data_IF_602292300563
#
_entry.id   IF_602292300563
#
_cell.length_a   1.000
_cell.length_b   1.000
_cell.length_c   1.000
_cell.angle_alpha   90.00
_cell.angle_beta   90.00
_cell.angle_gamma   90.00
#
_symmetry.space_group_name_H-M   'P 1'
#
loop_
_entity.id
_entity.type
_entity.pdbx_description
1 polymer ?
#
# COMPACT_ATOMS: atom_id res chain seq x y z
N UNK A 1 -28.87 -42.68 44.92
CA UNK A 1 -28.97 -41.88 43.19
C UNK A 1 -28.34 -40.59 43.27
N UNK A 2 -29.22 -39.55 44.15
CA UNK A 2 -28.64 -38.03 43.81
C UNK A 2 -27.56 -37.81 43.93
N UNK A 3 -26.50 -38.38 44.47
CA UNK A 3 -25.13 -37.99 45.61
C UNK A 3 -23.97 -38.43 43.79
N UNK A 4 -24.60 -39.66 42.82
CA UNK A 4 -23.60 -40.46 42.05
C UNK A 4 -24.41 -39.06 40.47
N UNK A 5 -25.12 -38.71 40.31
CA UNK A 5 -25.50 -37.84 39.40
C UNK A 5 -25.32 -36.29 39.54
N UNK A 6 -24.64 -35.89 40.74
CA UNK A 6 -23.88 -34.75 40.80
C UNK A 6 -22.51 -35.04 40.76
N UNK A 7 -22.06 -35.71 40.81
CA UNK A 7 -20.15 -35.87 40.38
C UNK A 7 -20.28 -35.77 38.81
N UNK A 8 -21.50 -36.86 38.15
CA UNK A 8 -21.29 -36.68 37.00
C UNK A 8 -21.39 -35.30 36.36
N UNK A 9 -22.29 -34.34 36.58
CA UNK A 9 -22.88 -33.16 36.35
C UNK A 9 -21.73 -32.02 36.68
N UNK A 10 -20.65 -32.40 37.25
CA UNK A 10 -19.52 -31.63 37.79
C UNK A 10 -18.62 -31.90 37.23
N UNK A 11 -18.02 -33.54 36.78
CA UNK A 11 -16.90 -33.30 35.54
C UNK A 11 -17.36 -33.22 34.15
N UNK A 12 -18.54 -32.92 34.07
CA UNK A 12 -19.15 -32.75 32.58
C UNK A 12 -18.78 -31.15 32.59
N UNK A 13 -18.87 -30.83 33.42
CA UNK A 13 -19.03 -28.98 33.37
C UNK A 13 -17.47 -28.47 33.34
N UNK A 14 -16.37 -29.27 33.88
CA UNK A 14 -14.95 -29.01 33.52
C UNK A 14 -14.88 -29.55 32.09
N UNK A 15 -15.18 -30.14 31.44
CA UNK A 15 -15.03 -30.45 30.10
C UNK A 15 -15.11 -28.93 29.07
N UNK A 16 -15.99 -28.23 29.89
CA UNK A 16 -16.79 -27.26 28.63
C UNK A 16 -16.06 -26.10 28.62
N UNK A 17 -15.11 -26.09 29.83
CA UNK A 17 -14.27 -24.64 29.74
C UNK A 17 -13.06 -24.87 29.02
N UNK A 18 -12.91 -25.28 27.67
CA UNK A 18 -11.95 -24.86 26.74
C UNK A 18 -12.06 -23.41 26.60
N UNK A 19 -11.61 -22.62 27.66
CA UNK A 19 -11.23 -21.43 26.92
C UNK A 19 -10.67 -21.25 25.86
N UNK A 20 -11.35 -20.51 25.12
CA UNK A 20 -10.58 -20.03 24.05
C UNK A 20 -9.51 -18.71 24.40
N UNK A 21 -8.76 -19.42 24.91
CA UNK A 21 -7.51 -19.02 25.70
C UNK A 21 -7.09 -17.90 24.57
N UNK A 22 -7.04 -16.90 24.80
CA UNK A 22 -6.23 -15.84 23.36
C UNK A 22 -5.25 -16.06 23.07
N UNK A 23 -4.67 -16.32 22.24
CA UNK A 23 -3.81 -17.25 21.72
C UNK A 23 -2.62 -16.19 21.51
N UNK A 24 -1.75 -15.98 22.44
CA UNK A 24 -0.61 -15.32 22.50
C UNK A 24 1.04 -15.87 21.66
N UNK A 25 1.25 -15.15 20.89
CA UNK A 25 2.31 -15.47 19.64
C UNK A 25 2.89 -16.64 20.47
N UNK A 26 3.62 -17.72 20.14
CA UNK A 26 4.90 -18.24 20.61
C UNK A 26 6.15 -17.10 20.69
N UNK A 27 6.64 -16.94 21.95
CA UNK A 27 7.27 -16.15 22.47
C UNK A 27 8.80 -15.67 21.66
N UNK A 28 9.19 -17.49 21.08
CA UNK A 28 10.70 -17.80 20.42
C UNK A 28 10.36 -17.26 19.24
N UNK A 29 9.32 -17.85 18.17
CA UNK A 29 8.83 -17.48 17.28
C UNK A 29 8.83 -15.60 16.34
N UNK A 30 8.16 -15.34 17.41
CA UNK A 30 8.09 -13.82 17.43
C UNK A 30 9.45 -13.08 17.76
N UNK A 31 10.19 -13.60 18.81
CA UNK A 31 12.14 -13.41 18.39
C UNK A 31 12.68 -13.87 17.34
N UNK A 32 12.63 -14.59 16.79
CA UNK A 32 13.42 -15.45 15.35
C UNK A 32 12.61 -14.06 14.18
N UNK A 33 11.14 -13.74 14.30
CA UNK A 33 10.69 -13.26 13.00
C UNK A 33 10.66 -11.53 13.49
N UNK A 34 11.28 -10.65 14.18
CA UNK A 34 11.81 -9.57 14.71
C UNK A 34 13.41 -9.66 14.44
N UNK A 35 13.84 -10.57 14.32
CA UNK A 35 15.46 -10.14 13.77
C UNK A 35 15.34 -10.52 12.42
N UNK A 36 14.19 -10.36 11.39
CA UNK A 36 14.00 -10.50 10.26
C UNK A 36 14.09 -8.98 9.66
N UNK A 37 15.11 -8.91 9.06
CA UNK A 37 15.65 -7.08 8.03
C UNK A 37 13.96 -6.93 6.91
N UNK A 38 13.27 -6.79 7.34
CA UNK A 38 11.72 -6.67 6.32
C UNK A 38 12.23 -5.52 5.02
N UNK A 39 11.48 -6.09 4.41
CA UNK A 39 11.22 -5.18 2.64
C UNK A 39 9.89 -4.71 2.99
N UNK A 40 9.24 -3.40 3.31
CA UNK A 40 8.53 -2.03 2.99
C UNK A 40 8.16 -2.45 1.74
N UNK A 41 7.06 -3.11 1.18
CA UNK A 41 6.84 -2.95 -0.22
C UNK A 41 5.86 -1.74 -1.08
N UNK A 42 5.27 -0.87 0.37
CA UNK A 42 4.44 0.22 0.18
C UNK A 42 4.37 1.12 1.26
N UNK A 43 4.68 2.43 1.30
CA UNK A 43 4.95 3.34 2.08
C UNK A 43 4.96 4.74 1.35
N UNK A 44 4.42 5.83 2.25
CA UNK A 44 4.58 7.31 1.58
C UNK A 44 5.25 7.82 2.64
N UNK A 45 7.29 7.96 2.62
CA UNK A 45 8.13 8.67 3.37
C UNK A 45 8.55 9.85 3.53
N UNK A 46 8.36 11.04 3.55
CA UNK A 46 8.85 12.07 3.66
C UNK A 46 10.02 12.38 3.48
N UNK A 47 10.44 13.41 2.06
CA UNK A 47 12.38 13.63 2.36
C UNK A 47 12.30 14.77 3.56
N UNK A 48 13.79 14.51 3.43
CA UNK A 48 14.66 15.28 4.13
C UNK A 48 14.28 17.07 3.68
N UNK A 49 13.41 18.13 4.86
CA UNK A 49 13.30 19.16 4.14
C UNK A 49 14.26 20.40 5.08
N UNK A 50 15.37 20.52 4.72
CA UNK A 50 16.10 21.55 5.79
C UNK A 50 15.08 23.32 6.21
N UNK A 51 15.52 23.66 7.38
CA UNK A 51 15.15 24.31 7.87
C UNK A 51 14.55 25.60 7.03
N UNK A 52 13.58 26.54 6.92
CA UNK A 52 13.10 27.43 5.69
C UNK A 52 13.14 26.66 4.30
N UNK A 53 13.35 25.63 3.81
CA UNK A 53 12.55 25.10 2.81
C UNK A 53 11.21 24.56 2.66
N UNK A 54 10.94 25.00 1.44
CA UNK A 54 9.20 24.37 1.18
C UNK A 54 9.24 22.94 1.75
N UNK A 55 7.81 22.71 2.43
CA UNK A 55 7.36 21.30 2.55
C UNK A 55 7.73 20.74 1.35
N UNK A 56 7.57 19.08 1.72
CA UNK A 56 7.64 17.94 1.06
C UNK A 56 6.28 17.69 0.03
N UNK A 57 5.76 18.44 -0.96
CA UNK A 57 4.44 17.84 -1.66
C UNK A 57 4.68 17.38 -3.23
N UNK A 58 5.48 16.28 -2.71
CA UNK A 58 6.01 15.37 -3.90
C UNK A 58 6.27 13.94 -3.39
N UNK A 59 5.37 13.49 -2.32
CA UNK A 59 5.44 12.31 -1.25
C UNK A 59 4.12 11.73 -1.50
N UNK A 60 3.13 12.36 -2.27
CA UNK A 60 1.94 11.54 -2.75
C UNK A 60 1.28 12.28 -4.37
N UNK A 61 0.34 11.48 -5.11
CA UNK A 61 0.01 11.89 -5.69
C UNK A 61 -1.45 12.79 -5.86
N UNK A 62 -2.34 12.41 -4.76
CA UNK A 62 -3.38 12.80 -4.33
C UNK A 62 -3.74 14.07 -3.21
N UNK A 63 -4.19 14.88 -3.01
CA UNK A 63 -4.20 15.34 -1.84
C UNK A 63 -5.60 14.81 -0.89
N UNK A 64 -5.13 13.19 0.11
CA UNK A 64 -5.81 12.93 0.80
C UNK A 64 -6.28 13.36 2.02
N UNK A 65 -6.13 14.43 2.46
CA UNK A 65 -6.38 15.34 3.51
C UNK A 65 -7.57 16.10 3.11
N UNK A 66 -7.72 16.21 1.24
CA UNK A 66 -9.09 16.81 1.61
C UNK A 66 -10.34 16.22 1.15
N UNK A 67 -10.16 15.04 1.85
CA UNK A 67 -11.91 14.50 2.15
C UNK A 67 -12.54 14.80 2.97
N UNK A 68 -13.57 15.32 2.95
CA UNK A 68 -14.45 15.46 4.35
C UNK A 68 -15.89 14.83 3.18
N UNK A 69 -16.13 14.37 4.57
CA UNK A 69 -15.88 14.05 6.21
C UNK A 69 -15.31 12.70 6.04
N UNK A 70 -13.89 12.83 6.69
CA UNK A 70 -13.05 11.47 6.57
C UNK A 70 -12.99 11.01 7.91
N UNK A 71 -13.78 9.77 8.47
CA UNK A 71 -13.81 9.10 9.79
C UNK A 71 -12.68 8.53 9.78
N UNK A 72 -11.71 8.95 10.70
CA UNK A 72 -9.94 8.21 10.95
C UNK A 72 -10.57 7.41 12.07
N UNK A 73 -9.95 5.91 11.38
CA UNK A 73 -10.15 5.13 12.31
C UNK A 73 -9.33 5.52 13.70
N UNK A 74 -10.17 4.29 14.99
CA UNK A 74 -9.24 4.78 15.93
C UNK A 74 -7.78 4.71 16.11
N UNK A 75 -7.42 3.30 15.41
CA UNK A 75 -5.64 3.69 15.31
C UNK A 75 -4.76 4.69 14.86
N UNK A 76 -5.18 5.24 13.99
CA UNK A 76 -4.70 6.22 13.68
C UNK A 76 -4.97 7.55 13.83
N UNK A 77 -6.04 7.58 14.80
CA UNK A 77 -6.65 8.93 15.69
C UNK A 77 -5.30 9.35 16.55
N UNK A 78 -5.16 10.95 16.28
CA UNK A 78 -3.66 11.66 17.11
C UNK A 78 -3.50 11.20 18.75
N UNK A 79 -4.98 10.78 19.31
CA UNK A 79 -4.91 10.64 20.53
C UNK A 79 -4.95 8.94 20.71
N UNK A 80 -4.38 8.34 19.68
CA UNK A 80 -4.35 6.87 20.12
C UNK A 80 -2.91 6.27 20.97
N UNK A 81 -3.25 5.67 22.33
CA UNK A 81 -1.79 5.92 22.82
C UNK A 81 -1.16 4.92 22.31
N UNK A 82 -1.17 3.77 21.59
CA UNK A 82 -0.05 3.12 21.12
C UNK A 82 1.47 3.85 20.39
N UNK A 83 1.14 5.07 20.05
CA UNK A 83 2.04 6.15 19.58
C UNK A 83 2.88 6.78 20.45
N UNK A 84 2.33 6.85 21.98
CA UNK A 84 3.40 6.97 22.98
C UNK A 84 4.65 5.73 23.14
N UNK A 85 4.43 4.92 22.63
CA UNK A 85 5.65 3.61 22.18
C UNK A 85 6.67 3.51 21.09
N UNK A 86 6.00 4.31 20.16
CA UNK A 86 6.65 4.85 18.92
C UNK A 86 7.22 5.87 19.40
N UNK A 87 7.16 7.35 20.50
CA UNK A 87 7.63 8.06 20.65
C UNK A 87 8.84 7.86 21.55
N UNK A 88 8.33 6.70 22.53
CA UNK A 88 9.84 6.24 23.40
C UNK A 88 10.45 5.45 22.13
N UNK A 89 10.17 4.56 21.26
CA UNK A 89 10.66 3.95 20.41
C UNK A 89 12.19 4.55 19.81
N UNK A 90 11.83 5.98 19.21
CA UNK A 90 12.38 6.69 18.42
C UNK A 90 12.71 8.37 19.19
N UNK A 91 12.44 8.43 20.05
CA UNK A 91 12.77 10.05 20.69
C UNK A 91 12.74 9.73 22.17
N UNK A 92 12.69 8.86 22.74
CA UNK A 92 13.09 8.35 24.05
C UNK A 92 12.14 9.33 25.60
N UNK A 93 10.73 9.04 24.52
CA UNK A 93 9.72 10.22 25.00
C UNK A 93 9.73 9.55 26.44
N UNK A 94 9.79 10.53 27.67
CA UNK A 94 10.18 10.04 29.01
C UNK A 94 8.54 9.82 29.54
N UNK A 95 7.37 10.34 28.98
CA UNK A 95 5.65 10.42 29.80
C UNK A 95 5.36 8.70 29.26
N UNK A 96 3.62 8.87 30.01
CA UNK A 96 2.90 7.52 29.56
C UNK A 96 1.69 8.47 29.36
N UNK A 97 1.88 9.63 28.99
CA UNK A 97 0.14 10.44 28.48
C UNK A 97 0.82 10.85 27.22
N UNK A 98 -0.32 11.76 26.81
CA UNK A 98 -0.09 12.67 25.45
C UNK A 98 -0.85 14.59 25.64
N UNK A 99 -0.22 14.34 27.22
CA UNK A 99 -0.97 16.13 27.36
C UNK A 99 0.20 17.18 27.03
N UNK A 100 -0.57 18.23 26.28
CA UNK A 100 0.39 18.78 25.11
C UNK A 100 1.53 19.64 25.87
N UNK A 101 1.81 19.53 27.32
CA UNK A 101 2.96 20.17 27.81
C UNK A 101 4.25 19.33 27.40
N UNK A 102 3.84 17.56 27.26
CA UNK A 102 4.71 16.86 27.22
C UNK A 102 4.67 16.50 25.62
N UNK A 103 3.81 16.82 25.24
CA UNK A 103 3.81 16.36 22.82
C UNK A 103 4.34 18.03 22.60
N UNK A 104 4.77 19.04 24.00
CA UNK A 104 5.69 19.92 22.94
C UNK A 104 6.89 19.58 23.02
N UNK A 105 7.25 18.99 24.21
CA UNK A 105 8.74 18.65 24.62
C UNK A 105 9.40 17.41 23.73
N UNK A 106 7.86 16.41 23.18
CA UNK A 106 8.38 15.55 22.02
C UNK A 106 8.91 16.11 21.20
N UNK A 107 8.02 17.30 20.06
CA UNK A 107 8.15 18.06 19.03
C UNK A 107 9.29 18.46 19.00
N UNK A 108 10.30 19.47 20.30
CA UNK A 108 11.91 19.34 20.53
C UNK A 108 12.39 18.52 20.29
N UNK A 109 12.27 17.39 20.74
CA UNK A 109 13.20 16.29 20.50
C UNK A 109 13.20 15.67 19.27
N UNK A 110 11.93 15.33 18.30
CA UNK A 110 11.81 15.42 17.25
C UNK A 110 12.82 16.29 16.55
N UNK A 111 12.30 17.50 16.18
CA UNK A 111 13.12 19.14 15.29
C UNK A 111 14.76 18.61 15.70
N UNK A 112 15.01 18.17 17.08
CA UNK A 112 16.73 18.02 17.94
C UNK A 112 17.10 16.66 16.60
N UNK A 113 16.46 15.62 16.91
CA UNK A 113 16.87 14.57 16.08
C UNK A 113 16.78 14.28 14.57
N UNK A 114 15.77 15.45 13.98
CA UNK A 114 16.07 15.79 12.94
C UNK A 114 17.35 16.84 12.44
N UNK A 115 17.67 17.45 13.12
CA UNK A 115 18.65 18.52 12.97
C UNK A 115 19.89 17.77 12.82
N UNK A 116 20.09 16.71 13.79
CA UNK A 116 21.19 15.68 13.91
C UNK A 116 21.30 14.90 12.92
N UNK A 117 20.16 14.04 12.44
CA UNK A 117 20.35 13.39 11.30
C UNK A 117 20.50 13.94 10.35
N UNK A 118 19.72 14.87 9.52
CA UNK A 118 19.64 15.92 8.15
C UNK A 118 18.72 14.76 7.26
N UNK A 119 19.97 14.84 6.11
CA UNK A 119 19.66 13.83 5.01
C UNK A 119 19.43 12.14 5.31
N UNK A 120 20.51 11.82 6.59
CA UNK A 120 20.14 10.16 6.88
C UNK A 120 19.16 9.87 7.85
N UNK A 121 18.21 10.87 8.30
CA UNK A 121 17.09 11.01 9.10
C UNK A 121 15.83 9.49 8.03
N UNK A 122 15.61 9.63 7.19
CA UNK A 122 14.81 8.55 6.71
C UNK A 122 15.15 7.15 6.71
N UNK A 123 17.02 7.28 6.30
CA UNK A 123 17.69 5.37 6.82
C UNK A 123 17.73 5.66 8.28
N UNK A 124 17.99 6.84 8.97
CA UNK A 124 18.22 6.54 10.57
C UNK A 124 16.62 5.81 10.75
N UNK A 125 15.74 5.95 10.71
CA UNK A 125 14.12 5.49 10.74
C UNK A 125 14.25 4.01 10.39
N UNK A 126 14.89 3.71 9.37
CA UNK A 126 14.82 1.80 8.48
C UNK A 126 15.07 1.25 9.60
N UNK A 127 16.49 1.75 9.93
CA UNK A 127 17.38 0.90 10.86
C UNK A 127 16.59 0.73 12.28
N UNK A 128 15.96 1.58 13.04
CA UNK A 128 15.61 1.79 14.25
C UNK A 128 14.07 0.29 14.03
N UNK A 129 14.16 0.59 12.52
CA UNK A 129 12.75 -0.99 12.43
C UNK A 129 13.37 -2.06 11.81
N UNK A 130 14.58 -2.22 11.65
CA UNK A 130 14.85 -3.28 11.38
C UNK A 130 14.35 -3.80 10.02
N UNK A 131 14.13 -2.41 9.05
CA UNK A 131 13.44 -2.64 7.76
C UNK A 131 15.12 -2.33 6.87
N UNK A 132 15.28 -2.77 5.43
CA UNK A 132 16.04 -3.22 4.94
C UNK A 132 15.94 -1.68 3.59
N UNK A 133 14.54 -2.23 3.05
CA UNK A 133 14.70 -1.41 1.99
C UNK A 133 13.09 -0.93 2.27
N UNK A 134 12.72 0.83 2.19
CA UNK A 134 11.44 0.59 1.89
C UNK A 134 10.72 1.24 0.20
N UNK A 135 9.80 0.88 0.00
CA UNK A 135 9.34 1.24 -1.79
C UNK A 135 8.45 2.72 -1.49
N UNK A 136 8.74 3.51 -1.95
CA UNK A 136 8.48 5.09 -1.43
C UNK A 136 7.82 5.21 -2.86
N UNK A 137 6.23 4.96 -2.36
CA UNK A 137 5.08 5.94 -3.47
C UNK A 137 5.37 7.12 -3.56
N UNK A 138 6.05 8.31 -4.27
CA UNK A 138 6.18 9.79 -4.32
C UNK A 138 5.79 9.88 -5.98
N UNK A 139 5.57 10.87 -6.20
CA UNK A 139 5.73 11.62 -7.45
C UNK A 139 7.60 11.74 -8.13
N UNK A 140 7.98 11.71 -6.91
CA UNK A 140 9.77 11.98 -7.52
C UNK A 140 10.58 11.85 -6.25
N UNK A 141 11.44 10.93 -6.20
CA UNK A 141 12.34 10.94 -4.83
C UNK A 141 12.77 12.37 -4.42
N UNK A 142 13.60 11.90 -3.40
CA UNK A 142 13.65 13.55 -2.55
C UNK A 142 15.32 13.18 -1.88
N UNK A 143 15.83 14.55 -1.27
CA UNK A 143 17.00 14.06 -0.41
C UNK A 143 16.54 13.34 0.87
N UNK A 144 17.41 12.52 1.17
CA UNK A 144 17.74 11.45 1.85
C UNK A 144 16.86 9.91 1.90
N UNK A 145 15.81 9.78 0.77
CA UNK A 145 15.50 8.65 -0.37
C UNK A 145 16.04 8.15 -1.06
N UNK A 146 17.49 7.46 -0.77
CA UNK A 146 18.06 6.87 -2.04
C UNK A 146 18.16 5.35 -1.40
N UNK A 147 18.75 4.66 -2.77
CA UNK A 147 19.04 3.48 -2.92
C UNK A 147 20.45 3.22 -2.12
N UNK A 148 20.58 2.23 -1.17
CA UNK A 148 19.63 0.82 -1.05
C UNK A 148 18.62 1.25 0.14
N UNK A 149 18.18 1.99 0.83
CA UNK A 149 17.61 1.90 1.67
C UNK A 149 15.72 2.50 1.03
N UNK A 150 15.68 3.35 0.18
CA UNK A 150 14.70 3.43 -0.60
C UNK A 150 14.40 3.17 -1.96
N UNK A 151 13.90 2.64 -2.64
CA UNK A 151 13.31 1.69 -4.40
C UNK A 151 12.08 3.04 -4.58
N UNK A 152 12.24 3.89 -5.62
CA UNK A 152 11.07 4.30 -5.69
C UNK A 152 9.93 3.51 -6.59
N UNK A 153 8.92 3.91 -6.04
CA UNK A 153 7.49 3.62 -6.76
C UNK A 153 6.33 4.92 -7.39
N UNK A 154 6.28 5.00 -8.88
CA UNK A 154 6.02 5.97 -9.27
C UNK A 154 4.33 6.62 -9.65
N UNK A 155 3.82 7.34 -9.64
CA UNK A 155 2.63 7.03 -9.74
C UNK A 155 2.08 7.31 -11.41
N UNK A 156 1.20 6.66 -11.55
CA UNK A 156 0.86 6.68 -13.43
C UNK A 156 -1.08 6.64 -13.68
N UNK A 157 -1.51 6.77 -12.82
CA UNK A 157 -2.82 7.56 -12.62
C UNK A 157 -3.25 8.42 -13.91
N UNK A 158 -2.28 9.33 -13.90
CA UNK A 158 -2.31 10.76 -15.01
C UNK A 158 -2.63 10.10 -16.13
N UNK A 159 -2.07 9.05 -16.54
CA UNK A 159 -1.66 8.97 -17.69
C UNK A 159 -3.25 8.18 -18.81
N UNK A 160 -3.95 7.67 -17.74
CA UNK A 160 -5.51 7.46 -17.73
C UNK A 160 -6.10 8.42 -18.22
N UNK A 161 -6.22 9.75 -17.55
CA UNK A 161 -6.66 10.42 -17.32
C UNK A 161 -6.58 11.95 -18.46
N UNK A 162 -6.11 11.56 -19.75
CA UNK A 162 -5.67 12.52 -20.93
C UNK A 162 -6.61 13.74 -21.41
N UNK A 163 -8.25 13.37 -21.30
CA UNK A 163 -9.06 14.24 -21.82
C UNK A 163 -9.88 15.31 -20.20
N UNK A 164 -10.86 15.80 -20.74
CA UNK A 164 -11.63 16.54 -19.55
C UNK A 164 -12.10 15.61 -18.77
N UNK A 165 -12.05 15.57 -17.39
CA UNK A 165 -12.42 15.40 -16.46
C UNK A 165 -13.57 15.87 -15.58
N UNK A 166 -14.52 16.96 -16.20
CA UNK A 166 -15.88 17.75 -15.62
C UNK A 166 -16.84 16.60 -15.43
N UNK A 167 -16.99 15.73 -16.43
CA UNK A 167 -18.44 15.28 -15.73
C UNK A 167 -17.82 14.16 -14.66
N UNK A 168 -16.81 13.75 -14.47
CA UNK A 168 -16.14 12.38 -13.23
C UNK A 168 -16.27 13.70 -12.16
N UNK A 169 -15.76 14.48 -12.13
CA UNK A 169 -15.72 15.73 -10.81
C UNK A 169 -17.78 15.60 -10.63
N UNK A 170 -17.92 15.94 -11.21
CA UNK A 170 -19.47 15.98 -11.09
C UNK A 170 -20.08 14.61 -10.45
N UNK A 171 -19.65 13.48 -10.41
CA UNK A 171 -20.25 12.25 -10.55
C UNK A 171 -19.39 11.65 -9.27
N UNK A 172 -18.51 12.02 -8.90
CA UNK A 172 -17.22 11.82 -8.08
C UNK A 172 -17.05 12.72 -7.17
N UNK A 173 -18.29 12.55 -6.13
CA UNK A 173 -18.33 14.09 -4.92
C UNK A 173 -17.19 14.01 -4.36
N UNK A 174 -16.99 12.95 -3.33
CA UNK A 174 -15.59 12.63 -2.20
C UNK A 174 -14.56 13.12 -2.74
N UNK A 175 -14.52 12.61 -4.43
CA UNK A 175 -12.44 12.89 -4.57
C UNK A 175 -12.46 13.46 -5.58
N UNK A 176 -13.54 14.88 -6.02
CA UNK A 176 -13.78 15.36 -6.61
C UNK A 176 -12.22 16.19 -7.25
N UNK A 177 -11.71 16.65 -5.87
CA UNK A 177 -10.26 17.54 -6.04
C UNK A 177 -9.24 16.95 -6.32
N UNK A 178 -9.31 15.64 -6.59
CA UNK A 178 -8.32 14.59 -7.17
C UNK A 178 -8.34 14.54 -8.45
N UNK A 179 -8.79 14.83 -9.09
CA UNK A 179 -8.81 15.21 -10.80
C UNK A 179 -7.74 16.15 -11.24
N UNK A 180 -7.87 17.34 -10.21
CA UNK A 180 -6.96 18.38 -10.85
C UNK A 180 -5.61 18.42 -10.46
N UNK A 181 -5.26 17.39 -9.16
CA UNK A 181 -3.62 17.12 -9.02
C UNK A 181 -3.03 15.56 -10.30
N UNK A 182 -4.37 14.82 -10.51
CA UNK A 182 -3.58 14.17 -12.02
C UNK A 182 -3.52 14.91 -13.46
N UNK A 183 -4.41 16.39 -13.49
CA UNK A 183 -4.49 16.67 -14.69
C UNK A 183 -2.86 17.67 -14.23
N UNK A 184 -2.03 18.15 -13.07
CA UNK A 184 -1.31 18.85 -12.92
C UNK A 184 -0.24 17.46 -13.15
N UNK A 185 -0.36 16.30 -12.47
CA UNK A 185 0.90 15.33 -12.93
C UNK A 185 0.81 15.20 -14.25
N UNK A 186 -0.34 15.15 -15.26
CA UNK A 186 -0.08 14.48 -16.48
C UNK A 186 0.78 16.06 -17.19
N UNK A 187 0.39 16.89 -16.49
CA UNK A 187 1.31 18.36 -17.33
C UNK A 187 2.82 18.18 -17.05
N UNK A 188 3.31 17.86 -16.09
CA UNK A 188 4.48 17.87 -15.63
C UNK A 188 5.16 16.30 -16.37
N UNK A 189 4.93 15.41 -16.82
CA UNK A 189 4.94 14.05 -17.64
C UNK A 189 5.32 14.56 -19.00
N UNK A 190 4.45 15.93 -19.37
CA UNK A 190 4.31 16.42 -20.67
C UNK A 190 5.46 17.40 -20.62
N UNK A 191 6.11 18.35 -19.90
CA UNK A 191 7.09 19.07 -20.10
C UNK A 191 8.49 18.10 -19.60
N UNK A 192 8.12 17.04 -19.06
CA UNK A 192 9.36 16.16 -18.56
C UNK A 192 9.59 15.33 -19.95
N UNK A 193 8.79 15.27 -20.81
CA UNK A 193 9.22 14.83 -22.56
C UNK A 193 9.35 15.92 -23.30
N UNK A 194 9.26 17.03 -23.20
CA UNK A 194 9.16 18.33 -23.79
C UNK A 194 7.97 18.47 -24.89
N UNK A 195 7.14 17.58 -24.46
CA UNK A 195 5.68 17.72 -25.25
C UNK A 195 4.67 18.83 -24.83
N UNK A 196 4.54 19.68 -25.65
CA UNK A 196 4.12 21.15 -25.49
C UNK A 196 2.47 20.84 -25.62
N UNK A 197 1.82 19.83 -26.33
CA UNK A 197 0.25 19.60 -26.39
C UNK A 197 0.27 17.90 -26.63
N UNK A 198 -0.67 17.54 -26.04
CA UNK A 198 -1.61 16.45 -26.55
C UNK A 198 -1.28 15.89 -28.30
N UNK A 199 -0.64 14.71 -28.60
CA UNK A 199 -0.54 14.31 -29.64
C UNK A 199 -2.03 14.08 -30.26
N UNK A 200 -2.58 14.24 -31.21
CA UNK A 200 -3.86 14.26 -31.92
C UNK A 200 -4.86 12.94 -32.12
N UNK A 201 -3.71 11.75 -31.97
CA UNK A 201 -3.96 10.25 -32.12
C UNK A 201 -3.67 9.77 -31.10
N UNK A 202 -4.69 8.72 -30.53
CA UNK A 202 -4.06 7.71 -29.54
C UNK A 202 -2.95 6.53 -29.61
N UNK A 203 -2.58 6.70 -30.81
CA UNK A 203 -1.16 5.78 -31.47
C UNK A 203 -0.03 6.70 -30.74
N UNK A 204 -0.42 7.97 -31.28
CA UNK A 204 0.70 8.96 -30.92
C UNK A 204 0.91 9.18 -29.38
N UNK A 205 -0.60 9.82 -28.67
CA UNK A 205 -0.31 9.62 -27.16
C UNK A 205 0.59 8.47 -26.11
N UNK A 206 -0.06 7.05 -26.75
CA UNK A 206 0.24 5.90 -26.25
C UNK A 206 1.99 6.14 -26.50
N UNK A 207 2.19 6.59 -27.29
CA UNK A 207 4.05 6.01 -28.05
C UNK A 207 4.94 6.69 -27.43
N UNK A 208 4.38 8.43 -27.91
CA UNK A 208 4.96 9.84 -27.19
C UNK A 208 5.24 9.66 -26.18
N UNK A 209 3.92 9.36 -25.37
CA UNK A 209 3.65 10.26 -24.00
C UNK A 209 3.55 8.88 -22.82
N UNK A 210 2.74 8.03 -22.95
CA UNK A 210 2.46 7.22 -21.98
C UNK A 210 4.24 6.13 -22.08
N UNK A 211 4.40 5.63 -23.03
CA UNK A 211 6.10 4.83 -23.09
C UNK A 211 6.94 5.31 -22.98
N UNK A 212 6.98 6.68 -23.59
CA UNK A 212 8.33 7.40 -23.48
C UNK A 212 8.23 7.94 -21.79
N UNK A 213 7.23 7.87 -21.25
CA UNK A 213 6.79 7.86 -19.75
C UNK A 213 7.49 7.31 -19.13
N UNK A 214 7.03 6.15 -19.02
CA UNK A 214 7.41 4.47 -18.39
C UNK A 214 8.86 4.19 -18.12
N UNK A 215 9.61 4.54 -20.07
CA UNK A 215 10.68 4.51 -20.22
C UNK A 215 11.51 5.12 -19.58
N UNK A 216 11.58 6.77 -19.29
CA UNK A 216 12.12 7.53 -18.87
C UNK A 216 12.19 7.34 -16.92
N UNK A 217 11.02 6.74 -16.47
CA UNK A 217 10.89 6.75 -15.24
C UNK A 217 12.09 5.31 -15.18
N UNK A 218 11.68 4.27 -15.76
CA UNK A 218 12.56 3.08 -15.60
C UNK A 218 13.95 3.30 -15.66
N UNK A 219 14.67 4.43 -16.60
CA UNK A 219 15.52 4.86 -16.53
C UNK A 219 16.33 5.71 -15.15
N UNK A 220 15.57 6.37 -14.10
CA UNK A 220 15.39 6.74 -13.61
C UNK A 220 15.51 5.89 -12.05
N UNK A 221 15.25 4.64 -11.96
CA UNK A 221 15.28 4.00 -11.24
C UNK A 221 13.75 3.25 -10.35
N UNK A 222 12.66 3.90 -11.06
CA UNK A 222 11.17 3.79 -10.72
C UNK A 222 11.52 1.33 -11.25
N UNK A 223 11.02 1.06 -10.05
CA UNK A 223 11.06 -0.26 -9.47
C UNK A 223 9.67 -0.98 -10.09
N UNK A 224 8.32 -0.15 -9.43
CA UNK A 224 7.15 -0.33 -9.91
C UNK A 224 6.33 0.47 -10.18
N UNK A 225 5.11 0.38 -10.96
CA UNK A 225 4.37 1.42 -11.31
C UNK A 225 2.95 1.49 -9.71
N UNK A 226 2.72 3.04 -9.47
CA UNK A 226 1.26 2.51 -8.82
C UNK A 226 0.06 3.25 -9.26
N UNK A 227 -1.03 2.65 -9.15
CA UNK A 227 -2.80 3.13 -9.84
C UNK A 227 -3.00 3.31 -8.28
N UNK A 228 -3.91 4.74 -8.51
CA UNK A 228 -4.70 5.08 -6.96
C UNK A 228 -6.16 5.54 -7.71
N UNK A 229 -6.01 5.00 -8.69
CA UNK A 229 -7.67 4.73 -9.58
C UNK A 229 -8.76 4.29 -8.99
N UNK A 230 -8.89 3.49 -7.90
CA UNK A 230 -10.01 3.15 -6.72
C UNK A 230 -10.38 4.06 -6.36
N UNK A 231 -10.01 5.82 -6.17
CA UNK A 231 -10.39 6.87 -5.68
C UNK A 231 -11.18 7.43 -6.78
N UNK A 232 -11.16 7.75 -7.96
CA UNK A 232 -11.40 8.38 -9.12
C UNK A 232 -12.64 7.60 -9.84
N UNK A 233 -12.20 6.02 -10.10
CA UNK A 233 -13.19 5.27 -10.65
C UNK A 233 -13.51 3.82 -10.06
N UNK A 234 -14.42 3.20 -10.40
CA UNK A 234 -14.00 1.59 -10.05
C UNK A 234 -12.99 0.98 -11.19
N UNK A 235 -12.57 -0.47 -10.51
CA UNK A 235 -11.44 -0.84 -11.08
C UNK A 235 -11.69 -2.00 -11.97
N UNK A 236 -12.75 -2.54 -12.57
CA UNK A 236 -13.80 -3.19 -13.70
C UNK A 236 -12.90 -2.83 -15.11
N UNK A 237 -11.90 -3.14 -15.26
CA UNK A 237 -11.40 -2.50 -16.83
C UNK A 237 -11.49 -4.00 -17.42
N UNK A 238 -12.42 -3.28 -18.48
CA UNK A 238 -13.11 -4.08 -20.03
C UNK A 238 -12.05 -4.70 -20.27
N UNK A 239 -12.04 -5.28 -21.49
CA UNK A 239 -11.10 -5.80 -22.29
C UNK A 239 -11.43 -4.60 -23.70
N UNK A 240 -9.76 -4.13 -23.63
CA UNK A 240 -9.81 -3.12 -24.76
C UNK A 240 -10.25 -2.89 -25.95
N UNK A 241 -11.21 -1.91 -26.10
CA UNK A 241 -11.86 -2.01 -27.60
C UNK A 241 -10.88 -0.54 -28.19
N UNK A 242 -9.68 -1.16 -29.60
CA UNK A 242 -8.99 0.02 -29.33
C UNK A 242 -9.86 0.87 -30.30
N UNK A 243 -10.83 0.48 -31.12
CA UNK A 243 -11.77 1.52 -32.12
C UNK A 243 -12.60 2.32 -31.48
N UNK A 244 -13.29 2.01 -30.66
CA UNK A 244 -13.94 2.73 -29.65
C UNK A 244 -13.13 3.72 -28.33
N UNK A 245 -11.58 3.56 -28.36
CA UNK A 245 -10.71 4.49 -27.51
C UNK A 245 -10.01 5.37 -28.35
N UNK A 246 -9.58 4.73 -29.87
CA UNK A 246 -9.13 5.35 -30.83
C UNK A 246 -10.28 6.86 -30.72
N UNK A 247 -11.82 6.17 -31.59
CA UNK A 247 -12.04 7.29 -31.87
C UNK A 247 -12.85 8.21 -31.02
N UNK A 248 -12.55 7.87 -29.42
CA UNK A 248 -12.97 8.73 -28.64
C UNK A 248 -11.75 9.61 -27.87
N UNK A 249 -10.75 9.36 -28.07
CA UNK A 249 -9.45 10.08 -27.90
C UNK A 249 -9.93 11.14 -29.32
N UNK A 250 -9.14 11.03 -30.48
CA UNK A 250 -9.53 11.78 -31.28
C UNK A 250 -10.62 12.61 -31.46
N UNK A 251 -11.59 12.53 -31.14
CA UNK A 251 -12.39 13.67 -30.63
C UNK A 251 -12.74 14.91 -29.97
N UNK A 252 -12.21 14.15 -28.80
CA UNK A 252 -12.24 14.85 -27.54
C UNK A 252 -10.60 15.45 -27.37
N UNK A 253 -9.94 15.43 -27.60
CA UNK A 253 -8.46 15.46 -27.41
C UNK A 253 -8.41 17.61 -27.32
N UNK A 254 -9.06 17.72 -28.28
CA UNK A 254 -8.78 19.52 -28.52
C UNK A 254 -10.14 20.32 -27.98
N UNK A 255 -10.61 19.33 -26.96
CA UNK A 255 -11.86 19.96 -25.61
C UNK A 255 -12.95 18.95 -26.51
N UNK A 256 -13.89 19.47 -25.31
CA UNK A 256 -15.43 19.24 -24.99
C UNK A 256 -15.28 18.03 -24.59
N UNK A 257 -16.39 17.11 -23.98
CA UNK A 257 -16.66 16.00 -22.84
C UNK A 257 -17.16 14.84 -23.45
N UNK A 258 -16.62 13.55 -22.93
CA UNK A 258 -16.39 12.42 -23.57
C UNK A 258 -18.13 11.95 -22.84
N UNK A 259 -18.81 10.87 -22.87
CA UNK A 259 -19.46 10.15 -22.32
C UNK A 259 -19.08 9.51 -20.82
N UNK A 260 -19.22 9.26 -19.84
CA UNK A 260 -18.96 8.43 -18.82
C UNK A 260 -18.48 6.91 -19.57
N UNK A 261 -19.58 6.15 -20.35
CA UNK A 261 -18.94 5.02 -21.03
C UNK A 261 -18.04 5.17 -22.06
N UNK A 262 -17.78 6.31 -23.22
CA UNK A 262 -16.85 6.39 -23.79
C UNK A 262 -15.56 6.77 -23.22
N UNK A 263 -15.53 7.71 -22.35
CA UNK A 263 -14.38 7.34 -21.44
C UNK A 263 -14.02 6.49 -20.88
N UNK A 264 -14.72 6.08 -19.72
CA UNK A 264 -14.61 4.19 -19.85
C UNK A 264 -13.69 3.27 -20.60
N UNK A 265 -14.26 3.27 -21.98
CA UNK A 265 -13.02 2.23 -22.80
C UNK A 265 -12.31 3.10 -22.91
N UNK A 266 -11.69 4.48 -23.45
CA UNK A 266 -10.19 4.85 -23.75
C UNK A 266 -9.48 4.79 -22.34
N UNK A 267 -10.33 4.82 -20.97
CA UNK A 267 -9.47 4.53 -19.89
C UNK A 267 -9.61 3.19 -19.71
N UNK A 268 -9.82 2.32 -19.89
CA UNK A 268 -9.45 0.46 -19.95
C UNK A 268 -8.46 0.51 -21.03
N UNK A 269 -8.33 1.11 -21.93
CA UNK A 269 -7.81 0.30 -23.52
C UNK A 269 -5.97 1.08 -22.84
N UNK A 270 -6.34 2.23 -21.98
CA UNK A 270 -4.71 2.79 -21.51
C UNK A 270 -4.18 1.91 -20.64
N UNK A 271 -4.91 1.59 -19.74
CA UNK A 271 -5.14 0.52 -18.51
C UNK A 271 -3.77 -0.72 -18.87
N UNK A 272 -4.90 -1.50 -20.48
CA UNK A 272 -3.96 -2.66 -20.96
C UNK A 272 -2.70 -2.12 -21.53
N UNK A 273 -3.07 -0.99 -21.93
CA UNK A 273 -1.44 -0.43 -22.92
C UNK A 273 -0.72 -0.25 -21.68
N UNK A 274 -0.55 0.60 -20.83
CA UNK A 274 0.34 0.17 -19.39
C UNK A 274 0.53 -0.70 -18.94
N UNK A 275 -0.41 -1.47 -18.66
CA UNK A 275 -0.07 -3.08 -17.81
C UNK A 275 1.11 -3.75 -19.03
N UNK A 276 0.59 -3.59 -20.71
CA UNK A 276 1.50 -4.77 -21.49
C UNK A 276 3.29 -3.60 -21.62
N UNK A 277 2.70 -2.84 -21.02
CA UNK A 277 4.53 -1.94 -21.45
C UNK A 277 5.45 -1.92 -19.67
N UNK A 278 4.44 -1.83 -18.87
CA UNK A 278 5.23 -2.35 -17.51
C UNK A 278 5.37 -3.70 -17.61
N UNK A 279 5.23 -5.07 -18.14
CA UNK A 279 5.38 -6.45 -18.49
C UNK A 279 6.93 -5.87 -19.64
N UNK A 280 6.65 -5.17 -20.46
CA UNK A 280 7.82 -4.82 -21.31
C UNK A 280 9.16 -4.84 -20.54
N UNK A 281 8.79 -3.94 -19.80
CA UNK A 281 9.61 -3.02 -18.99
C UNK A 281 10.32 -3.93 -17.42
N UNK A 282 9.72 -5.02 -17.04
CA UNK A 282 9.82 -5.71 -15.87
C UNK A 282 9.62 -4.66 -14.85
N UNK A 283 8.48 -3.76 -14.98
CA UNK A 283 7.73 -3.10 -14.03
C UNK A 283 6.86 -3.92 -13.62
N UNK A 284 6.66 -3.93 -11.96
CA UNK A 284 5.52 -4.83 -11.07
C UNK A 284 4.32 -3.56 -11.44
N UNK A 285 2.97 -3.96 -11.36
CA UNK A 285 1.99 -2.79 -11.19
C UNK A 285 1.44 -2.93 -9.67
N UNK A 286 1.46 -1.63 -9.02
CA UNK A 286 0.39 -2.22 -7.61
C UNK A 286 -0.65 -0.61 -7.51
N UNK A 287 -1.30 -2.06 -7.15
CA UNK A 287 -2.94 -1.13 -7.32
C UNK A 287 -3.47 -1.12 -6.07
N UNK A 288 -3.61 0.48 -5.51
CA UNK A 288 -4.56 0.73 -4.47
C UNK A 288 -6.06 0.55 -4.32
N UNK A 289 -6.40 -0.97 -3.24
CA UNK A 289 -7.09 -1.37 -2.82
C UNK A 289 -7.85 -1.82 -1.18
N UNK A 290 -8.44 -1.18 -1.36
CA UNK A 290 -8.76 -0.91 -0.05
C UNK A 290 -10.60 0.09 0.34
N UNK A 291 -11.06 0.13 1.04
CA UNK A 291 -12.27 0.47 1.52
C UNK A 291 -11.90 2.20 1.38
N UNK A 292 -12.34 2.94 0.69
CA UNK A 292 -12.15 4.50 0.45
C UNK A 292 -12.80 5.09 2.17
N UNK A 293 -13.05 6.27 2.33
CA UNK A 293 -13.65 7.35 3.25
C UNK A 293 -14.82 7.91 2.55
N UNK A 294 -15.90 8.74 2.85
CA UNK A 294 -16.36 9.90 2.35
C UNK A 294 -18.00 9.55 2.17
N UNK A 295 -19.10 10.57 1.81
CA UNK A 295 -20.25 10.19 1.87
C UNK A 295 -20.58 9.42 1.18
N UNK A 296 -20.15 9.15 -0.31
CA UNK A 296 -20.70 8.61 -1.46
C UNK A 296 -19.80 7.66 -2.12
N UNK A 297 -18.57 7.46 -1.54
CA UNK A 297 -17.56 6.13 -1.85
C UNK A 297 -18.75 4.86 -2.29
N UNK A 298 -17.93 4.21 -2.78
CA UNK A 298 -18.90 2.93 -3.46
C UNK A 298 -18.13 1.48 -2.62
N UNK A 299 -18.18 1.16 -1.17
CA UNK A 299 -17.38 -0.41 -0.30
C UNK A 299 -17.15 -1.31 -1.49
N UNK A 300 -18.08 -1.50 -2.59
CA UNK A 300 -18.03 -2.90 -3.59
C UNK A 300 -16.49 -2.22 -4.95
N UNK A 301 -16.37 -1.24 -4.23
CA UNK A 301 -14.67 -0.44 -5.42
C UNK A 301 -13.34 -1.31 -5.42
N UNK A 302 -13.54 -1.83 -3.86
CA UNK A 302 -12.20 -2.29 -2.88
C UNK A 302 -12.18 -4.05 -3.21
N UNK A 303 -13.51 -4.56 -4.08
CA UNK A 303 -13.14 -5.90 -4.33
C UNK A 303 -12.12 -6.34 -5.14
N UNK A 304 -11.13 -7.39 -5.12
CA UNK A 304 -10.02 -7.18 -5.86
C UNK A 304 -10.74 -8.58 -7.29
N UNK A 305 -12.10 -8.76 -7.23
CA UNK A 305 -12.49 -9.44 -7.88
C UNK A 305 -13.07 -8.51 -8.98
N UNK A 306 -13.21 -7.05 -9.20
CA UNK A 306 -13.06 -6.31 -10.33
C UNK A 306 -11.78 -6.36 -11.85
N UNK A 307 -10.82 -7.20 -10.65
CA UNK A 307 -9.76 -7.25 -11.62
C UNK A 307 -9.51 -8.39 -12.36
N UNK A 308 -10.95 -9.21 -12.21
CA UNK A 308 -10.11 -10.41 -12.51
C UNK A 308 -10.21 -10.57 -14.40
N UNK A 309 -10.91 -9.74 -15.24
CA UNK A 309 -10.46 -9.78 -16.72
C UNK A 309 -8.96 -9.37 -17.15
N UNK A 310 -8.20 -8.24 -16.14
CA UNK A 310 -7.44 -7.35 -16.25
C UNK A 310 -6.51 -9.36 -16.00
N UNK A 311 -6.80 -9.92 -15.31
CA UNK A 311 -5.66 -10.94 -14.58
C UNK A 311 -5.89 -12.41 -15.41
N UNK A 312 -6.75 -12.31 -16.58
CA UNK A 312 -7.13 -13.56 -17.10
C UNK A 312 -6.87 -13.00 -18.47
N UNK A 313 -6.29 -11.54 -18.87
CA UNK A 313 -6.13 -11.10 -20.00
C UNK A 313 -4.26 -12.00 -20.49
N UNK A 314 -4.36 -13.14 -21.71
CA UNK A 314 -3.04 -13.46 -22.03
C UNK A 314 -2.10 -12.35 -22.26
N UNK A 315 -2.04 -11.42 -22.69
CA UNK A 315 -1.60 -10.20 -23.36
C UNK A 315 -0.77 -9.65 -22.05
N UNK A 316 -1.26 -9.84 -20.72
CA UNK A 316 -0.75 -8.94 -19.43
C UNK A 316 -0.05 -9.97 -18.90
N UNK A 317 0.06 -11.26 -19.20
CA UNK A 317 1.00 -12.53 -18.57
C UNK A 317 2.60 -12.61 -18.00
N UNK A 318 3.09 -11.27 -18.61
CA UNK A 318 4.69 -10.69 -17.98
C UNK A 318 4.42 -9.70 -17.18
N UNK A 319 3.55 -9.20 -16.91
CA UNK A 319 3.36 -8.55 -16.18
C UNK A 319 2.53 -8.29 -14.17
N UNK A 320 3.50 -8.17 -13.32
CA UNK A 320 3.10 -8.78 -12.56
C UNK A 320 2.29 -7.71 -11.64
N UNK A 321 1.38 -8.25 -10.91
CA UNK A 321 0.36 -7.14 -10.53
C UNK A 321 0.29 -7.52 -8.85
N UNK A 322 0.33 -6.31 -8.09
CA UNK A 322 0.62 -6.57 -6.51
C UNK A 322 -1.27 -5.51 -5.84
N UNK A 323 -1.77 -6.45 -5.47
CA UNK A 323 -3.28 -5.65 -4.89
C UNK A 323 -2.41 -4.84 -3.38
N UNK A 324 -2.31 -3.76 -3.43
CA UNK A 324 -1.80 -2.93 -1.95
C UNK A 324 -3.23 -2.57 -1.17
N UNK A 325 -2.96 -3.36 -0.25
CA UNK A 325 -3.63 -3.22 0.90
C UNK A 325 -4.45 -4.64 1.06
N UNK A 326 -4.35 -5.63 0.19
CA UNK A 326 -5.08 -6.63 -0.12
C UNK A 326 -6.47 -6.80 -0.63
N UNK A 327 -7.11 -6.11 -0.89
CA UNK A 327 -8.65 -5.87 -0.90
C UNK A 327 -9.25 -5.79 0.08
N UNK A 328 -8.86 -5.19 1.14
CA UNK A 328 -9.72 -5.11 2.14
C UNK A 328 -10.95 -4.00 2.12
N UNK A 329 -12.38 -4.26 2.81
CA UNK A 329 -12.36 -5.88 3.27
C UNK A 329 -12.40 -7.10 2.79
N UNK A 330 -12.54 -7.35 1.77
CA UNK A 330 -12.74 -8.23 0.58
C UNK A 330 -11.51 -9.34 0.85
N UNK A 331 -10.86 -9.40 1.54
CA UNK A 331 -9.47 -10.45 1.82
C UNK A 331 -9.75 -11.66 1.77
N UNK A 332 -10.64 -12.45 2.14
CA UNK A 332 -11.01 -13.68 1.33
C UNK A 332 -11.19 -13.86 -0.28
N UNK A 333 -11.73 -12.94 -0.99
CA UNK A 333 -11.68 -13.12 -2.23
C UNK A 333 -9.89 -13.17 -3.06
N UNK A 334 -9.31 -12.66 -1.83
CA UNK A 334 -7.71 -12.62 -2.74
C UNK A 334 -7.01 -14.37 -2.58
N UNK A 335 -7.64 -14.97 -1.45
CA UNK A 335 -7.45 -16.51 -1.91
C UNK A 335 -7.62 -16.80 -3.10
N UNK A 336 -8.83 -16.46 -3.88
CA UNK A 336 -8.81 -16.98 -5.19
C UNK A 336 -8.07 -16.30 -6.39
N UNK A 337 -7.86 -15.13 -6.01
CA UNK A 337 -6.72 -14.39 -7.16
C UNK A 337 -5.44 -15.01 -6.90
N UNK A 338 -4.53 -15.08 -5.72
CA UNK A 338 -3.30 -15.89 -5.51
C UNK A 338 -3.30 -17.28 -6.34
N UNK A 339 -3.96 -17.56 -7.25
CA UNK A 339 -3.90 -18.91 -8.22
C UNK A 339 -3.81 -18.48 -9.43
N UNK A 340 -4.05 -17.17 -9.54
CA UNK A 340 -3.20 -16.68 -10.78
C UNK A 340 -1.69 -16.00 -10.81
N UNK A 341 -0.77 -16.82 -11.81
CA UNK A 341 0.70 -16.95 -11.68
C UNK A 341 1.38 -15.53 -11.15
N UNK A 342 0.68 -14.70 -11.76
CA UNK A 342 1.08 -13.08 -11.77
C UNK A 342 0.30 -12.22 -11.04
N UNK A 343 0.10 -12.47 -9.74
CA UNK A 343 -1.00 -11.99 -8.58
C UNK A 343 -0.43 -11.92 -7.42
N UNK A 344 0.17 -10.76 -6.65
CA UNK A 344 0.35 -11.04 -5.63
C UNK A 344 -0.24 -9.95 -4.27
N UNK A 345 -0.27 -9.71 -3.03
CA UNK A 345 -0.84 -8.82 -2.38
C UNK A 345 -0.08 -8.16 -1.52
N UNK A 346 -0.12 -7.02 -0.44
CA UNK A 346 0.51 -6.80 0.50
C UNK A 346 -0.68 -6.48 1.36
N UNK A 347 -0.30 -6.76 2.64
CA UNK A 347 -1.44 -6.45 3.87
C UNK A 347 -1.12 -4.96 4.34
N UNK A 348 -0.40 -3.98 3.61
CA UNK A 348 -0.19 -2.18 4.12
C UNK A 348 -1.56 -1.97 4.55
N UNK A 349 -1.75 -1.27 5.06
CA UNK A 349 -2.97 -0.35 5.45
C UNK A 349 -4.20 -0.89 6.12
N UNK A 350 -3.88 -2.18 6.23
CA UNK A 350 -4.73 -3.47 7.27
C UNK A 350 -3.91 -3.30 8.87
N UNK A 351 -2.39 -3.00 8.79
CA UNK A 351 -1.55 -2.70 9.90
C UNK A 351 -1.76 -2.04 10.93
N UNK A 352 -2.46 -0.96 10.28
CA UNK A 352 -3.08 0.23 11.01
C UNK A 352 -4.73 0.30 11.45
N UNK A 353 -5.55 -0.49 10.53
CA UNK A 353 -6.54 -0.89 10.57
C UNK A 353 -7.33 -1.89 11.43
N UNK A 354 -6.47 -2.69 11.37
CA UNK A 354 -6.56 -3.88 12.41
C UNK A 354 -5.65 -3.91 13.65
N UNK A 355 -6.31 -4.22 14.61
CA UNK A 355 -4.74 -5.03 15.64
C UNK A 355 -5.05 -6.53 15.21
N UNK A 356 -3.58 -6.72 15.81
CA UNK A 356 -2.67 -7.98 15.64
C UNK A 356 -3.65 -9.28 15.83
N UNK A 357 -4.43 -9.01 16.29
CA UNK A 357 -5.44 -10.32 16.57
C UNK A 357 -6.35 -10.48 15.28
N UNK A 358 -6.98 -9.58 14.96
CA UNK A 358 -7.74 -9.14 13.70
C UNK A 358 -6.72 -9.59 12.26
N UNK A 359 -5.81 -8.55 11.90
CA UNK A 359 -5.17 -9.16 11.01
C UNK A 359 -4.13 -10.31 10.91
N UNK A 360 -4.44 -11.24 12.41
CA UNK A 360 -3.42 -12.53 12.15
C UNK A 360 -4.43 -13.75 11.40
N UNK A 361 -5.91 -13.35 11.54
CA UNK A 361 -7.12 -14.38 10.74
C UNK A 361 -6.54 -14.02 9.29
N UNK A 362 -6.65 -13.02 9.08
CA UNK A 362 -6.50 -12.15 7.38
C UNK A 362 -5.23 -13.36 6.96
N UNK A 363 -4.02 -13.40 7.91
CA UNK A 363 -2.45 -13.42 7.37
C UNK A 363 -2.63 -15.26 7.21
N UNK A 364 -3.77 -15.55 8.33
CA UNK A 364 -3.51 -16.99 8.15
C UNK A 364 -4.14 -17.78 7.27
N UNK A 365 -5.39 -17.03 6.64
CA UNK A 365 -5.90 -17.72 5.41
C UNK A 365 -5.45 -17.49 4.05
N UNK A 366 -4.62 -16.36 3.80
CA UNK A 366 -3.52 -16.50 3.09
C UNK A 366 -2.59 -17.10 3.03
N UNK A 367 -1.72 -17.35 4.23
CA UNK A 367 -0.57 -18.42 4.51
C UNK A 367 -1.20 -19.39 4.40
N UNK A 368 -1.84 -20.25 4.81
CA UNK A 368 -2.10 -21.87 4.31
C UNK A 368 -1.98 -22.25 2.83
N UNK A 369 -2.27 -21.05 2.17
CA UNK A 369 -2.63 -21.82 0.62
C UNK A 369 -1.08 -20.79 0.00
N UNK A 370 -1.03 -19.77 -0.25
CA UNK A 370 -0.21 -19.26 -0.75
C UNK A 370 0.89 -17.96 -0.13
N UNK A 371 1.68 -18.72 0.56
CA UNK A 371 2.73 -17.92 1.75
C UNK A 371 3.47 -17.18 0.71
N UNK A 372 4.07 -17.44 -0.66
CA UNK A 372 4.67 -17.05 -1.98
C UNK A 372 3.95 -15.96 -2.55
N UNK A 373 2.96 -15.49 -2.34
CA UNK A 373 2.47 -14.67 -2.61
C UNK A 373 2.05 -13.29 -1.76
N UNK A 374 2.10 -13.29 -0.42
CA UNK A 374 1.98 -12.20 0.21
C UNK A 374 3.43 -11.01 0.43
N UNK A 375 3.22 -10.18 0.67
CA UNK A 375 4.11 -8.98 0.89
C UNK A 375 3.86 -8.34 2.16
N UNK A 376 4.34 -8.02 2.70
CA UNK A 376 5.06 -7.07 3.96
C UNK A 376 4.93 -5.38 3.54
N UNK A 377 4.23 -4.58 4.28
CA UNK A 377 4.33 -3.37 3.47
C UNK A 377 3.07 -2.44 4.77
N UNK A 378 4.09 -1.14 5.21
CA UNK A 378 3.24 -0.40 6.39
C UNK A 378 2.48 0.82 5.79
N UNK A 379 2.36 0.87 4.85
CA UNK A 379 1.43 2.05 4.19
C UNK A 379 1.68 3.72 5.02
N UNK A 380 2.91 3.83 5.45
CA UNK A 380 3.45 4.85 6.09
C UNK A 380 3.34 6.24 5.26
N UNK A 381 2.52 6.82 6.29
CA UNK A 381 2.33 8.58 5.67
C UNK A 381 2.36 9.05 7.15
N UNK A 382 2.28 10.86 6.67
CA UNK A 382 2.55 12.06 7.93
C UNK A 382 0.75 12.33 8.11
N UNK A 383 0.49 12.50 9.41
CA UNK A 383 -0.81 13.02 9.63
C UNK A 383 -1.25 14.19 10.54
N UNK A 384 0.78 14.65 10.42
CA UNK A 384 1.18 16.04 11.08
C UNK A 384 2.31 15.60 11.89
N UNK A 385 2.60 16.70 13.04
CA UNK A 385 3.46 16.85 13.30
C UNK A 385 4.46 16.05 14.32
N UNK A 386 3.33 15.46 15.38
CA UNK A 386 3.44 14.75 16.53
C UNK A 386 3.00 13.05 15.70
N UNK A 387 2.24 12.78 15.07
CA UNK A 387 2.42 11.56 14.33
C UNK A 387 2.54 11.69 12.89
N UNK A 388 3.79 11.43 12.52
CA UNK A 388 4.40 11.74 11.48
C UNK A 388 4.48 10.17 10.95
N UNK A 389 5.47 9.93 9.74
CA UNK A 389 5.44 8.64 8.42
C UNK A 389 6.32 7.34 9.50
N UNK A 390 7.07 8.22 10.75
CA UNK A 390 7.87 6.99 11.69
C UNK A 390 7.29 6.33 12.44
N UNK A 391 6.62 7.24 12.93
CA UNK A 391 5.05 6.70 14.34
C UNK A 391 4.27 5.42 13.28
N UNK A 392 3.93 6.21 11.98
CA UNK A 392 2.74 4.82 11.55
C UNK A 392 3.84 3.74 11.34
N UNK A 393 4.91 3.85 10.57
CA UNK A 393 5.91 2.46 9.93
C UNK A 393 6.22 2.15 11.06
N UNK A 394 6.42 2.65 12.69
CA UNK A 394 6.31 1.62 13.81
C UNK A 394 5.09 1.04 14.40
N UNK A 395 4.02 1.55 14.32
CA UNK A 395 2.46 1.26 14.60
C UNK A 395 2.82 -0.30 13.48
N UNK A 396 2.55 -0.22 12.35
CA UNK A 396 2.41 -0.93 11.09
C UNK A 396 3.22 -2.20 11.13
N UNK A 397 4.88 -1.92 11.36
CA UNK A 397 5.83 -3.28 11.83
C UNK A 397 5.38 -3.81 12.91
N UNK A 398 5.20 -2.86 13.95
CA UNK A 398 5.08 -4.04 15.32
C UNK A 398 3.61 -5.09 15.35
N UNK A 399 2.80 -3.92 14.52
CA UNK A 399 1.20 -4.62 14.15
C UNK A 399 1.66 -5.74 12.93
N UNK A 400 2.51 -5.78 12.06
CA UNK A 400 2.40 -6.88 11.46
C UNK A 400 2.99 -7.98 11.77
N UNK A 401 4.65 -7.78 12.37
CA UNK A 401 5.21 -8.13 13.17
C UNK A 401 4.16 -9.60 14.22
N UNK A 402 3.28 -8.76 14.97
CA UNK A 402 2.89 -10.15 15.99
C UNK A 402 1.76 -10.56 14.92
N UNK A 403 1.14 -9.72 14.01
CA UNK A 403 0.13 -10.80 13.40
C UNK A 403 0.34 -12.20 12.43
N UNK A 404 1.44 -11.99 12.20
CA UNK A 404 2.73 -13.19 11.65
C UNK A 404 2.97 -13.64 12.75
N UNK A 405 3.16 -13.75 13.77
CA UNK A 405 3.64 -14.51 14.86
C UNK A 405 2.38 -15.32 15.46
N UNK A 406 1.21 -14.56 15.40
CA UNK A 406 -0.29 -15.01 15.98
C UNK A 406 -0.73 -16.20 14.93
N UNK A 407 -0.95 -15.82 13.80
CA UNK A 407 -1.27 -16.85 12.46
C UNK A 407 -0.11 -18.11 12.51
N UNK A 408 1.17 -17.86 12.95
CA UNK A 408 1.99 -19.20 12.47
C UNK A 408 2.40 -19.80 13.62
N UNK A 409 1.72 -18.94 15.05
CA UNK A 409 1.74 -19.73 16.13
C UNK A 409 0.20 -20.60 15.98
N UNK A 410 -0.41 -20.51 15.69
CA UNK A 410 -1.96 -20.85 15.70
C UNK A 410 -1.69 -22.10 14.49
N UNK A 411 -0.88 -22.01 13.74
CA UNK A 411 -0.98 -23.24 12.28
C UNK A 411 -0.05 -23.93 13.11
N UNK A 412 0.97 -23.79 13.86
CA UNK A 412 1.91 -24.55 14.48
C UNK A 412 1.44 -25.39 15.43
N UNK A 413 0.35 -24.79 16.42
CA UNK A 413 -0.79 -25.13 16.92
C UNK A 413 -1.36 -26.12 16.71
N UNK A 414 -2.22 -26.10 15.51
CA UNK A 414 -3.35 -27.00 14.82
C UNK A 414 -2.29 -28.39 13.90
N UNK A 415 -0.83 -28.21 14.25
CA UNK A 415 -0.14 -29.20 13.35
C UNK A 415 0.11 -29.32 12.25
N UNK A 416 -0.30 -27.96 11.22
CA UNK A 416 -0.34 -27.86 9.63
C UNK A 416 1.15 -27.53 9.41
N UNK A 417 1.90 -26.72 10.62
CA UNK A 417 3.45 -26.73 9.83
C UNK A 417 4.40 -27.14 11.54
N UNK A 418 5.56 -27.07 11.15
CA UNK A 418 6.74 -27.34 12.30
C UNK A 418 7.18 -25.72 12.02
N UNK A 419 7.94 -25.40 13.31
CA UNK A 419 8.25 -24.03 13.86
C UNK A 419 9.86 -23.73 12.57
N UNK A 420 10.28 -24.32 11.54
CA UNK A 420 11.01 -24.29 10.96
C UNK A 420 10.72 -23.68 9.40
N UNK A 421 9.35 -24.45 9.37
CA UNK A 421 8.59 -23.88 8.34
C UNK A 421 7.84 -22.26 8.90
N UNK A 422 7.63 -22.03 9.84
CA UNK A 422 7.00 -21.09 10.00
C UNK A 422 7.90 -19.94 10.22
N UNK A 423 9.13 -20.24 10.69
CA UNK A 423 10.38 -19.20 10.27
C UNK A 423 10.33 -18.99 8.66
N UNK A 424 10.23 -19.78 8.11
CA UNK A 424 10.47 -20.03 6.67
C UNK A 424 9.22 -18.77 6.15
N UNK A 425 8.35 -18.84 6.34
CA UNK A 425 7.14 -18.51 5.95
C UNK A 425 7.47 -17.11 6.05
N UNK A 426 7.65 -16.88 7.66
CA UNK A 426 7.73 -15.56 8.36
C UNK A 426 9.15 -14.62 7.20
N UNK A 427 10.38 -15.23 6.53
CA UNK A 427 11.42 -14.80 6.15
C UNK A 427 10.53 -14.52 4.50
N UNK A 428 9.93 -15.52 3.94
CA UNK A 428 9.01 -14.99 2.65
C UNK A 428 8.50 -14.19 2.61
N UNK A 429 7.39 -13.86 3.58
CA UNK A 429 6.39 -12.65 3.89
C UNK A 429 7.07 -11.33 4.18
N UNK A 430 7.83 -11.54 5.01
CA UNK A 430 8.52 -10.01 5.29
C UNK A 430 9.63 -9.89 4.62
N UNK A 431 10.87 -10.65 3.45
CA UNK A 431 11.58 -10.21 2.78
C UNK A 431 11.77 -10.93 1.40
N UNK A 432 11.70 -12.08 1.31
CA UNK A 432 12.38 -12.68 0.13
C UNK A 432 10.86 -12.84 -1.14
N UNK A 433 9.89 -12.89 -1.07
CA UNK A 433 8.80 -12.61 -1.62
C UNK A 433 8.87 -11.57 -2.89
N UNK A 434 9.00 -10.14 -1.69
CA UNK A 434 9.33 -9.04 -2.20
C UNK A 434 11.16 -9.18 -2.88
N UNK A 435 11.88 -9.51 -2.73
CA UNK A 435 13.35 -10.35 -3.35
C UNK A 435 12.70 -11.00 -5.04
N UNK A 436 12.45 -11.75 -4.56
CA UNK A 436 11.86 -12.80 -5.82
C UNK A 436 11.16 -11.87 -7.31
N UNK A 437 10.37 -11.29 -5.95
CA UNK A 437 9.38 -10.23 -7.60
C UNK A 437 9.62 -9.34 -8.00
N UNK A 438 10.50 -8.55 -7.23
CA UNK A 438 11.40 -7.27 -8.22
C UNK A 438 12.38 -7.54 -8.58
N UNK A 439 13.18 -8.76 -7.92
CA UNK A 439 14.59 -9.35 -8.89
C UNK A 439 15.82 -8.33 -7.72
N UNK A 440 15.30 -8.05 -6.99
CA UNK A 440 16.32 -7.17 -5.71
C UNK A 440 17.46 -8.05 -5.54
N UNK A 441 18.59 -7.78 -6.38
CA UNK A 441 20.26 -7.79 -5.67
C UNK A 441 20.56 -6.93 -4.13
N UNK A 442 19.50 -7.96 -3.15
CA UNK A 442 20.74 -7.01 -1.90
C UNK A 442 21.84 -6.89 -1.26
N UNK A 443 22.99 -6.25 -1.72
CA UNK A 443 24.17 -6.39 -1.09
C UNK A 443 24.35 -5.97 0.73
N UNK A 444 25.26 -6.24 1.60
CA UNK A 444 24.86 -5.98 2.88
C UNK A 444 25.09 -4.55 3.04
N UNK A 445 24.48 -3.66 3.91
CA UNK A 445 24.53 -2.26 4.33
C UNK A 445 25.26 -2.46 4.85
#
# INVERSE_FOLDING_TARGET
MIKQVLCLFAILLFAFNTSYAQTRPDPQLLAEINKIKAIDNHAHPLRYVAEFEKADDEYDALPLDAIEPFPVPPRLSLDNPEFISAWKHFYNYGYSDMLPAHVAELLAAKKKVLQQQKENFPNWVLDRLNIETMFANRIAMGRGLSTPGFRWVSFVDALLYPLSNETAKKSNRDYAGFYPAEEKLLKRYLNDLNVKNLPLTLNEYTAKVVTATLERQKRQGVLALKYESAYLRLLDFDPPDARRASATYARFVRGGEPSPADYKALQDYLFHYIAKEAGRLGLAIHIHMINGSGGYYRPSGSNPLLLESVFNDPELRKTDFVIVHGGYPYTKEMVGLFGKPNVYADFSGQTFLLYPRALSEVLRNWLETFPDRVLFGTDAFSFGPDVDWPEVAWLSDTTAREALALALTGMMADGEINRERAVEIARMVLRENALKLYRLSVGPR
#
